data_IF_866372337772
#
_entry.id   IF_866372337772
#
_cell.length_a   1.000
_cell.length_b   1.000
_cell.length_c   1.000
_cell.angle_alpha   90.00
_cell.angle_beta   90.00
_cell.angle_gamma   90.00
#
_symmetry.space_group_name_H-M   'P 1'
#
loop_
_entity.id
_entity.type
_entity.pdbx_description
1 polymer ?
#
# COMPACT_ATOMS: atom_id res chain seq x y z
N UNK A 1 14.47 -11.17 4.54
CA UNK A 1 13.16 -9.95 5.12
C UNK A 1 12.16 -10.30 4.16
N UNK A 2 11.99 -10.78 3.04
CA UNK A 2 10.59 -10.75 3.16
C UNK A 2 9.40 -12.09 3.43
N UNK A 3 9.49 -12.40 4.22
CA UNK A 3 8.76 -13.57 4.41
C UNK A 3 8.60 -13.03 5.91
N UNK A 4 8.88 -12.29 6.86
CA UNK A 4 7.90 -11.31 7.56
C UNK A 4 6.74 -10.72 7.73
N UNK A 5 6.79 -10.05 6.17
CA UNK A 5 6.40 -9.00 5.93
C UNK A 5 4.87 -9.56 5.11
N UNK A 6 4.97 -10.61 4.57
CA UNK A 6 3.69 -11.85 4.22
C UNK A 6 3.40 -12.32 5.04
N UNK A 7 3.79 -12.68 6.62
CA UNK A 7 3.03 -13.16 7.15
C UNK A 7 2.14 -12.40 8.11
N UNK A 8 2.92 -10.85 8.33
CA UNK A 8 1.99 -10.11 9.10
C UNK A 8 0.84 -9.31 8.51
N UNK A 9 0.74 -9.58 6.57
CA UNK A 9 -0.54 -9.20 5.91
C UNK A 9 -1.37 -9.86 6.25
N UNK A 10 -1.31 -10.87 6.47
CA UNK A 10 -2.40 -11.85 6.86
C UNK A 10 -2.94 -11.79 8.05
N UNK A 11 -1.98 -11.77 8.90
CA UNK A 11 -3.15 -11.48 10.41
C UNK A 11 -3.46 -10.02 10.79
N UNK A 12 -3.32 -9.26 9.86
CA UNK A 12 -3.57 -7.50 9.99
C UNK A 12 -5.69 -7.74 8.87
N UNK A 13 -5.31 -8.61 8.24
CA UNK A 13 -6.54 -8.10 7.02
C UNK A 13 -7.79 -8.91 8.46
N UNK A 14 -7.84 -9.78 9.62
CA UNK A 14 -9.36 -9.73 10.24
C UNK A 14 -9.40 -8.15 11.48
N UNK A 15 -8.25 -7.67 11.50
CA UNK A 15 -8.07 -6.21 12.06
C UNK A 15 -8.54 -5.21 11.92
N UNK A 16 -8.11 -5.41 10.15
CA UNK A 16 -9.09 -3.69 9.26
C UNK A 16 -10.21 -4.04 9.36
N UNK A 17 -10.59 -5.19 8.79
CA UNK A 17 -12.06 -5.37 8.67
C UNK A 17 -12.58 -5.73 10.00
N UNK A 18 -12.58 -5.73 11.24
CA UNK A 18 -12.98 -5.66 12.05
C UNK A 18 -13.12 -4.26 12.56
N UNK A 19 -11.86 -3.34 12.54
CA UNK A 19 -12.02 -1.80 12.54
C UNK A 19 -13.06 -1.08 11.58
N UNK A 20 -12.74 -1.54 10.50
CA UNK A 20 -13.67 -1.05 9.30
C UNK A 20 -15.07 -1.25 9.89
N UNK A 21 -15.82 -3.01 10.27
CA UNK A 21 -16.88 -3.08 10.62
C UNK A 21 -17.44 -2.14 11.78
N UNK A 22 -16.53 -1.96 12.86
CA UNK A 22 -16.80 -1.25 13.91
C UNK A 22 -17.05 0.17 13.82
N UNK A 23 -16.48 0.71 12.94
CA UNK A 23 -16.67 2.32 11.93
C UNK A 23 -17.70 2.29 11.81
N UNK A 24 -18.00 1.26 10.67
CA UNK A 24 -19.54 1.05 10.06
C UNK A 24 -20.86 1.14 10.92
N UNK A 25 -20.66 0.17 11.68
CA UNK A 25 -21.70 -0.51 12.42
C UNK A 25 -21.95 0.60 13.70
N UNK A 26 -21.10 0.71 14.83
CA UNK A 26 -21.01 1.45 15.88
C UNK A 26 -20.41 3.31 15.96
N UNK A 27 -19.73 3.46 15.01
CA UNK A 27 -19.06 4.69 15.27
C UNK A 27 -19.84 5.83 14.38
N UNK A 28 -20.26 5.21 12.95
CA UNK A 28 -21.22 6.31 12.14
C UNK A 28 -21.61 7.44 12.78
N UNK A 29 -22.83 6.87 13.51
CA UNK A 29 -23.46 7.78 14.20
C UNK A 29 -22.75 8.88 14.96
N UNK A 30 -21.87 8.37 16.12
CA UNK A 30 -21.05 9.43 16.76
C UNK A 30 -19.98 10.37 16.47
N UNK A 31 -19.46 9.80 15.38
CA UNK A 31 -18.31 10.82 14.90
C UNK A 31 -18.91 12.47 14.16
N UNK A 32 -18.63 13.53 15.00
CA UNK A 32 -19.08 14.68 15.07
C UNK A 32 -17.85 14.64 13.29
N UNK A 33 -18.03 16.28 13.31
CA UNK A 33 -17.68 16.91 11.98
C UNK A 33 -16.13 17.26 12.11
N UNK A 34 -15.69 17.42 13.88
CA UNK A 34 -14.56 17.88 14.07
C UNK A 34 -13.54 16.46 14.05
N UNK A 35 -14.12 15.19 14.83
CA UNK A 35 -13.34 13.81 14.53
C UNK A 35 -13.22 13.50 13.20
N UNK A 36 -13.94 14.11 12.43
CA UNK A 36 -13.72 13.14 11.02
C UNK A 36 -12.99 13.93 10.11
N UNK A 37 -12.87 15.66 10.56
CA UNK A 37 -11.57 16.18 10.07
C UNK A 37 -10.31 15.63 10.63
N UNK A 38 -10.11 15.66 12.04
CA UNK A 38 -8.88 14.70 12.60
C UNK A 38 -8.47 13.45 11.87
N UNK A 39 -9.24 12.72 11.90
CA UNK A 39 -8.85 11.47 11.03
C UNK A 39 -8.67 11.39 9.61
N UNK A 40 -9.33 12.30 8.97
CA UNK A 40 -9.30 12.62 7.48
C UNK A 40 -7.39 13.00 7.43
N UNK A 41 -7.51 14.27 7.76
CA UNK A 41 -5.92 14.53 8.10
C UNK A 41 -4.35 13.65 8.40
N UNK A 42 -4.94 12.63 9.52
CA UNK A 42 -4.20 11.99 10.07
C UNK A 42 -3.89 10.31 8.88
N UNK A 43 -4.85 10.23 8.39
CA UNK A 43 -4.51 9.17 7.49
C UNK A 43 -4.09 9.76 5.78
N UNK A 44 -4.35 10.75 5.50
CA UNK A 44 -4.11 11.48 4.67
C UNK A 44 -2.69 11.58 4.48
N UNK A 45 -2.04 12.02 5.64
CA UNK A 45 -0.71 11.69 5.49
C UNK A 45 0.15 10.44 5.29
N UNK A 46 -0.59 9.55 6.09
CA UNK A 46 0.23 8.45 6.18
C UNK A 46 -0.18 7.81 4.79
N UNK A 47 -1.03 8.23 3.65
CA UNK A 47 -0.70 7.78 2.18
C UNK A 47 0.61 8.54 1.52
N UNK A 48 0.05 9.74 2.15
CA UNK A 48 2.04 10.52 1.33
C UNK A 48 3.19 10.03 1.77
N UNK A 49 3.09 9.61 2.94
CA UNK A 49 4.30 9.55 3.68
C UNK A 49 5.02 7.64 3.08
N UNK A 50 6.24 8.32 2.35
CA UNK A 50 6.70 7.18 1.50
C UNK A 50 7.82 6.58 2.88
N UNK A 51 8.14 6.81 4.07
CA UNK A 51 8.48 6.10 4.85
C UNK A 51 7.95 5.13 5.64
N UNK A 52 6.97 5.02 5.39
CA UNK A 52 5.78 4.06 5.87
C UNK A 52 5.52 2.74 5.11
N UNK A 53 5.29 1.53 5.14
CA UNK A 53 5.16 0.49 4.49
C UNK A 53 4.07 0.32 3.66
N UNK A 54 4.08 0.19 2.44
CA UNK A 54 2.95 -0.24 1.19
C UNK A 54 1.65 -0.16 1.98
N UNK A 55 1.53 -1.17 2.10
CA UNK A 55 0.20 -1.82 2.78
C UNK A 55 -0.62 -0.69 4.25
N UNK A 56 0.39 -0.21 5.03
CA UNK A 56 -0.28 1.07 5.93
C UNK A 56 -1.00 2.36 4.93
N UNK A 57 -0.04 2.39 4.14
CA UNK A 57 -0.69 3.26 2.97
C UNK A 57 -2.15 2.58 2.66
N UNK A 58 -1.65 1.86 1.87
CA UNK A 58 -3.57 0.81 1.30
C UNK A 58 -4.45 1.21 1.84
N UNK A 59 -4.02 0.54 3.05
CA UNK A 59 -5.29 0.61 4.20
C UNK A 59 -5.71 2.38 5.10
N UNK A 60 -4.82 2.85 5.04
CA UNK A 60 -5.41 4.42 5.07
C UNK A 60 -6.36 4.85 3.70
N UNK A 61 -5.90 4.67 2.73
CA UNK A 61 -7.02 4.77 1.50
C UNK A 61 -8.15 4.21 1.86
N UNK A 62 -7.94 2.93 1.59
CA UNK A 62 -9.58 2.05 2.66
C UNK A 62 -10.72 2.83 3.48
N UNK A 63 -10.10 3.62 4.55
CA UNK A 63 -10.35 3.88 5.72
C UNK A 63 -10.92 5.15 5.49
N UNK A 64 -10.20 5.65 4.35
CA UNK A 64 -11.30 7.41 4.00
C UNK A 64 -11.71 7.06 2.98
N UNK A 65 -12.19 5.78 2.71
CA UNK A 65 -13.21 5.65 1.58
C UNK A 65 -14.45 5.02 2.11
N UNK A 66 -13.87 4.27 3.31
CA UNK A 66 -15.17 3.64 4.48
C UNK A 66 -15.82 5.03 4.93
N UNK A 67 -15.37 6.46 5.06
CA UNK A 67 -15.83 7.39 5.95
C UNK A 67 -16.85 8.57 5.09
N UNK A 68 -16.12 8.22 2.85
CA UNK A 68 -17.12 9.10 2.28
C UNK A 68 -18.70 9.06 2.54
N UNK A 69 -19.48 7.60 3.10
CA UNK A 69 -20.38 7.78 3.03
C UNK A 69 -21.17 8.74 4.77
N UNK A 70 -20.36 8.53 4.98
CA UNK A 70 -20.39 8.95 6.53
C UNK A 70 -20.06 10.56 6.22
N UNK A 71 -19.40 11.09 5.69
CA UNK A 71 -19.41 12.59 5.73
C UNK A 71 -20.49 13.14 4.78
N UNK A 72 -21.28 12.61 3.76
CA UNK A 72 -21.80 12.73 2.84
C UNK A 72 -23.07 13.08 3.20
N UNK A 73 -23.60 12.46 4.71
CA UNK A 73 -24.87 12.72 5.29
C UNK A 73 -24.86 14.48 6.40
N UNK A 74 -23.46 14.47 6.33
CA UNK A 74 -23.00 15.65 7.37
C UNK A 74 -22.74 16.93 6.89
N UNK A 75 -23.57 17.84 7.44
CA UNK A 75 -23.57 19.81 7.31
C UNK A 75 -22.52 19.95 6.10
N UNK A 76 -23.29 20.74 5.15
CA UNK A 76 -23.30 20.49 3.56
C UNK A 76 -22.14 21.61 2.99
N UNK A 77 -21.29 22.54 4.36
CA UNK A 77 -20.28 23.29 3.94
C UNK A 77 -18.77 22.66 4.00
N UNK A 78 -19.06 22.21 5.15
CA UNK A 78 -17.53 20.79 5.65
C UNK A 78 -17.83 19.59 5.75
N UNK A 79 -18.82 19.14 5.06
CA UNK A 79 -18.39 17.84 4.56
C UNK A 79 -18.15 17.77 3.28
N UNK A 80 -18.60 18.89 2.64
CA UNK A 80 -18.16 19.02 1.09
C UNK A 80 -16.98 19.42 0.94
N UNK A 81 -16.08 19.86 2.65
CA UNK A 81 -14.92 20.26 1.96
C UNK A 81 -13.80 19.06 2.65
N UNK A 82 -14.36 18.15 3.17
CA UNK A 82 -13.70 16.85 4.02
C UNK A 82 -13.51 16.25 2.59
N UNK A 83 -14.95 16.03 1.95
CA UNK A 83 -14.93 15.12 0.58
C UNK A 83 -13.89 15.61 -0.43
N UNK A 84 -13.46 16.62 -0.77
CA UNK A 84 -12.63 17.28 -1.64
C UNK A 84 -11.26 17.23 -1.13
N UNK A 85 -11.35 17.16 -0.03
CA UNK A 85 -9.82 17.42 0.76
C UNK A 85 -9.39 15.57 0.85
N UNK A 86 -10.62 14.30 0.75
CA UNK A 86 -9.86 13.24 0.26
C UNK A 86 -10.23 12.82 -0.80
N UNK A 87 -10.44 13.50 -1.42
CA UNK A 87 -10.28 13.44 -3.06
C UNK A 87 -9.16 14.06 -3.48
N UNK A 88 -8.56 15.02 -3.18
CA UNK A 88 -7.66 15.63 -3.73
C UNK A 88 -6.38 14.95 -3.00
N UNK A 89 -6.88 14.01 -1.87
CA UNK A 89 -5.60 13.05 -1.33
C UNK A 89 -5.21 11.90 -1.96
N UNK A 90 -6.23 11.18 -2.85
CA UNK A 90 -6.15 10.04 -3.39
C UNK A 90 -5.65 10.68 -5.11
N UNK A 91 -6.45 11.46 -5.59
CA UNK A 91 -5.25 12.20 -7.06
C UNK A 91 -3.99 12.48 -6.44
N UNK A 92 -3.43 12.93 -5.61
CA UNK A 92 -2.20 13.41 -5.50
C UNK A 92 -1.53 12.12 -5.21
N UNK A 93 -1.79 11.09 -4.71
CA UNK A 93 -1.56 9.69 -4.32
C UNK A 93 -1.07 8.92 -5.75
N UNK A 94 -1.99 9.09 -6.78
CA UNK A 94 -2.00 8.70 -8.24
C UNK A 94 -0.72 9.44 -8.87
N UNK A 95 -0.28 10.53 -8.74
CA UNK A 95 0.34 11.58 -9.19
C UNK A 95 1.90 10.80 -8.85
N UNK A 96 2.41 10.71 -7.94
CA UNK A 96 3.32 9.48 -7.12
C UNK A 96 3.81 8.07 -7.73
N UNK A 97 2.31 7.61 -7.80
CA UNK A 97 2.31 6.12 -8.35
C UNK A 97 2.60 6.13 -9.56
N UNK A 98 1.86 7.38 -10.62
CA UNK A 98 2.73 7.34 -12.03
C UNK A 98 4.11 7.15 -12.21
N UNK A 99 5.32 7.92 -11.42
CA UNK A 99 6.25 8.20 -11.32
C UNK A 99 6.74 6.83 -11.06
N UNK A 100 6.33 6.34 -10.02
CA UNK A 100 6.89 5.71 -9.00
C UNK A 100 7.22 4.06 -9.76
N UNK A 101 5.70 3.54 -10.68
CA UNK A 101 5.63 1.98 -10.76
C UNK A 101 6.37 1.91 -12.27
N UNK A 102 6.73 3.00 -13.07
CA UNK A 102 7.49 2.48 -14.37
C UNK A 102 8.66 2.62 -13.58
N UNK A 103 9.62 2.63 -12.80
CA UNK A 103 10.64 2.68 -11.84
C UNK A 103 10.88 1.39 -11.26
N UNK A 104 9.86 1.10 -10.62
CA UNK A 104 10.07 -0.39 -9.94
C UNK A 104 9.74 -1.34 -10.82
N UNK A 105 8.94 -1.17 -12.42
CA UNK A 105 8.91 -2.29 -13.15
C UNK A 105 10.28 -2.92 -14.31
N UNK A 106 11.04 -1.40 -14.30
CA UNK A 106 12.32 -1.55 -14.60
C UNK A 106 13.30 -2.24 -13.38
N UNK A 107 13.03 -2.03 -12.55
CA UNK A 107 14.12 -2.92 -11.12
C UNK A 107 14.07 -4.09 -11.10
N UNK A 108 12.46 -4.55 -11.14
CA UNK A 108 12.23 -6.05 -11.34
C UNK A 108 12.81 -6.27 -12.55
N UNK A 109 12.24 -6.27 -13.23
CA UNK A 109 13.35 -7.00 -15.01
C UNK A 109 14.46 -6.74 -14.88
N UNK A 110 15.29 -5.30 -14.75
CA UNK A 110 17.03 -5.60 -14.37
C UNK A 110 17.06 -6.95 -13.19
N UNK A 111 16.51 -7.29 -12.30
CA UNK A 111 16.55 -7.91 -10.96
C UNK A 111 16.48 -9.33 -11.70
N UNK A 112 15.49 -9.70 -12.63
CA UNK A 112 15.82 -11.18 -13.55
C UNK A 112 16.73 -11.56 -14.68
N UNK A 113 17.07 -9.88 -15.25
CA UNK A 113 18.32 -10.56 -16.34
C UNK A 113 19.64 -10.67 -15.06
N UNK A 114 19.84 -10.08 -14.24
CA UNK A 114 21.00 -10.57 -13.30
C UNK A 114 21.36 -12.14 -12.65
N UNK A 115 19.51 -12.44 -12.58
CA UNK A 115 19.75 -13.49 -11.80
C UNK A 115 20.00 -14.52 -13.47
N UNK A 116 19.17 -14.64 -14.06
CA UNK A 116 19.26 -15.37 -15.71
C UNK A 116 20.83 -15.74 -15.65
N UNK A 117 21.31 -14.30 -15.82
CA UNK A 117 22.93 -14.16 -16.06
C UNK A 117 23.88 -15.04 -14.98
N UNK A 118 23.70 -15.00 -13.57
CA UNK A 118 24.16 -15.66 -12.53
C UNK A 118 23.95 -17.13 -12.54
N UNK A 119 22.76 -17.56 -13.31
CA UNK A 119 22.64 -18.75 -12.86
C UNK A 119 23.38 -19.35 -14.33
N UNK A 120 23.30 -19.05 -15.69
CA UNK A 120 24.22 -18.88 -16.59
C UNK A 120 25.53 -19.30 -16.54
N UNK A 121 26.04 -18.43 -15.96
CA UNK A 121 27.70 -18.15 -15.23
C UNK A 121 27.86 -19.66 -14.83
N UNK A 122 26.89 -20.04 -12.71
CA UNK A 122 26.81 -21.22 -12.47
C UNK A 122 26.85 -22.51 -13.39
N UNK A 123 26.17 -22.42 -14.10
CA UNK A 123 25.92 -23.63 -14.90
C UNK A 123 27.27 -23.64 -15.76
N UNK A 124 27.36 -22.95 -16.64
CA UNK A 124 29.05 -23.11 -17.40
C UNK A 124 29.92 -23.26 -16.79
N UNK A 125 30.44 -23.28 -15.40
CA UNK A 125 31.59 -23.50 -14.58
C UNK A 125 31.16 -24.47 -13.97
N UNK A 126 30.29 -25.35 -13.99
CA UNK A 126 29.63 -26.37 -13.44
C UNK A 126 29.84 -27.53 -14.87
N UNK A 127 29.94 -27.20 -15.83
CA UNK A 127 30.14 -27.86 -17.14
C UNK A 127 31.56 -27.90 -17.09
N UNK A 128 32.71 -27.14 -16.92
CA UNK A 128 33.79 -27.03 -17.09
C UNK A 128 34.56 -28.08 -15.97
N UNK A 129 34.00 -27.87 -15.13
CA UNK A 129 34.53 -28.67 -14.10
C UNK A 129 34.23 -30.45 -14.06
N UNK A 130 33.75 -30.67 -14.77
CA UNK A 130 33.55 -32.12 -15.26
C UNK A 130 34.03 -33.02 -16.45
N UNK A 131 35.20 -32.53 -17.03
CA UNK A 131 36.11 -33.90 -17.76
C UNK A 131 36.36 -34.67 -17.33
N UNK A 132 36.70 -35.60 -18.52
CA UNK A 132 36.62 -36.96 -17.73
C UNK A 132 37.93 -37.41 -17.02
N UNK A 133 37.81 -38.32 -15.87
CA UNK A 133 38.78 -39.10 -14.84
C UNK A 133 39.62 -39.55 -16.25
N UNK A 134 40.74 -39.79 -16.50
CA UNK A 134 41.71 -40.44 -17.38
C UNK A 134 41.75 -42.14 -17.07
N UNK A 135 42.06 -42.90 -17.89
CA UNK A 135 41.64 -44.03 -17.84
C UNK A 135 43.12 -44.73 -17.44
#
# INVERSE_FOLDING_TARGET
GHASVRASHETLRPLACSTLADLVHHVRGELGITHLSKVVYIFSCNIHDATLPLHIQTTSVRLLLNLVENIFHKSEPEGRALLVRILHCLVSKFATLKQLIPKHLAQVEATKKAEEEDKAKKAAAAAANGGPAEA
#
